data_IF_928826522124
#
_entry.id   IF_928826522124
#
_cell.length_a   1.000
_cell.length_b   1.000
_cell.length_c   1.000
_cell.angle_alpha   90.00
_cell.angle_beta   90.00
_cell.angle_gamma   90.00
#
_symmetry.space_group_name_H-M   'P 1'
#
loop_
_entity.id
_entity.type
_entity.pdbx_description
1 polymer ?
#
# COMPACT_ATOMS: atom_id res chain seq x y z
N UNK A 1 4.44 2.77 -8.85
CA UNK A 1 4.58 3.35 -7.22
C UNK A 1 4.90 4.37 -6.76
N UNK A 2 3.22 4.81 -5.98
CA UNK A 2 3.33 5.88 -5.15
C UNK A 2 3.47 5.72 -3.73
N UNK A 3 4.09 6.72 -3.22
CA UNK A 3 4.49 6.74 -1.64
C UNK A 3 4.71 7.81 -1.27
N UNK A 4 4.22 8.03 -0.11
CA UNK A 4 3.84 9.68 0.87
C UNK A 4 3.41 9.44 2.04
N UNK A 5 4.08 10.21 3.08
CA UNK A 5 3.00 10.06 4.48
C UNK A 5 1.67 10.39 4.31
N UNK A 6 0.94 9.78 4.91
CA UNK A 6 -0.93 9.88 5.23
C UNK A 6 -1.09 11.58 5.13
N UNK A 7 -2.25 11.52 4.32
CA UNK A 7 -2.78 13.01 4.37
C UNK A 7 -2.18 13.71 3.38
N UNK A 8 -1.24 12.96 2.57
CA UNK A 8 -0.73 14.22 1.83
C UNK A 8 -1.46 14.03 0.06
N UNK A 9 -2.35 13.53 -0.01
CA UNK A 9 -3.39 13.28 -1.48
C UNK A 9 -2.63 11.78 -1.91
N UNK A 10 -1.76 11.62 -1.58
CA UNK A 10 -1.47 10.25 -2.70
C UNK A 10 -2.81 9.34 -3.01
N UNK A 11 -3.82 9.07 -2.32
CA UNK A 11 -4.68 8.06 -2.14
C UNK A 11 -6.04 8.92 -3.57
N UNK A 12 -6.00 10.29 -3.26
CA UNK A 12 -6.78 10.37 -4.16
C UNK A 12 -6.17 10.78 -5.22
N UNK A 13 -5.00 10.93 -5.38
CA UNK A 13 -4.18 10.84 -7.10
C UNK A 13 -4.46 9.23 -7.52
N UNK A 14 -4.16 8.24 -6.64
CA UNK A 14 -4.02 7.02 -7.05
C UNK A 14 -5.53 6.34 -7.47
N UNK A 15 -6.77 7.15 -6.48
CA UNK A 15 -8.08 6.73 -7.40
C UNK A 15 -8.60 7.37 -8.02
N UNK A 16 -7.69 8.91 -8.80
CA UNK A 16 -8.07 9.16 -9.79
C UNK A 16 -7.25 8.19 -11.35
N UNK A 17 -6.05 8.16 -11.11
CA UNK A 17 -5.43 7.17 -12.32
C UNK A 17 -5.71 5.90 -12.58
N UNK A 18 -6.74 5.17 -11.57
CA UNK A 18 -7.63 4.24 -11.62
C UNK A 18 -9.03 4.35 -12.77
N UNK A 19 -9.30 5.41 -12.13
CA UNK A 19 -10.82 5.80 -12.85
C UNK A 19 -10.75 5.75 -14.14
N UNK A 20 -9.66 7.17 -14.58
CA UNK A 20 -9.71 7.15 -15.94
C UNK A 20 -8.05 6.18 -16.91
N UNK A 21 -7.79 5.23 -16.21
CA UNK A 21 -6.94 4.53 -17.01
C UNK A 21 -7.62 2.87 -17.07
N UNK A 22 -7.96 2.46 -17.74
CA UNK A 22 -8.83 0.97 -17.88
C UNK A 22 -7.53 0.12 -17.72
N UNK A 23 -6.05 0.78 -17.96
CA UNK A 23 -5.19 -0.38 -18.56
C UNK A 23 -4.38 -0.35 -17.32
N UNK A 24 -4.55 0.06 -15.81
CA UNK A 24 -3.59 0.23 -14.64
C UNK A 24 -4.80 -0.42 -13.63
N UNK A 25 -3.93 -1.20 -12.95
CA UNK A 25 -4.50 -2.59 -11.56
C UNK A 25 -3.89 -2.09 -10.35
N UNK A 26 -4.89 -1.75 -9.41
CA UNK A 26 -4.15 -1.32 -8.33
C UNK A 26 -3.61 -2.98 -7.28
N UNK A 27 -2.41 -2.80 -6.91
CA UNK A 27 -1.59 -3.76 -6.01
C UNK A 27 -2.63 -3.73 -4.82
N UNK A 28 -3.34 -4.98 -4.02
CA UNK A 28 -3.53 -5.42 -2.99
C UNK A 28 -2.44 -6.22 -2.47
N UNK A 29 -2.44 -4.95 -1.36
CA UNK A 29 -1.45 -5.41 0.02
C UNK A 29 -2.03 -6.53 0.71
N UNK A 30 -1.06 -7.19 1.54
CA UNK A 30 -1.19 -8.49 2.08
C UNK A 30 -1.18 -8.04 3.85
N UNK A 31 -1.94 -8.06 4.42
CA UNK A 31 -2.26 -7.32 5.97
C UNK A 31 -2.26 -8.46 7.16
N UNK A 32 -1.68 -8.52 8.22
CA UNK A 32 -2.40 -9.14 9.21
C UNK A 32 -2.90 -8.20 10.21
N UNK A 33 -2.67 -7.07 10.12
CA UNK A 33 -3.87 -6.29 10.75
C UNK A 33 -5.58 -6.58 10.94
N UNK A 34 -6.06 -6.44 12.15
CA UNK A 34 -7.36 -6.72 11.87
C UNK A 34 -8.22 -5.51 11.21
N UNK A 35 -9.59 -6.04 10.47
CA UNK A 35 -10.18 -4.85 9.67
C UNK A 35 -10.82 -3.80 10.59
N UNK A 36 -10.96 -2.58 9.82
CA UNK A 36 -11.02 -1.56 10.45
C UNK A 36 -12.63 -1.46 10.10
N UNK A 37 -13.56 -1.34 10.83
CA UNK A 37 -15.13 -1.37 10.41
C UNK A 37 -15.37 -2.42 9.45
N UNK A 38 -16.34 -2.51 9.53
CA UNK A 38 -17.65 -3.07 8.29
C UNK A 38 -17.12 -3.19 6.70
N UNK A 39 -16.39 -2.08 6.45
CA UNK A 39 -16.66 -1.16 5.66
C UNK A 39 -15.34 -2.12 5.08
N UNK A 40 -14.51 -2.84 5.69
CA UNK A 40 -13.05 -3.58 4.87
C UNK A 40 -13.36 -4.82 4.55
N UNK A 41 -12.68 -5.03 3.20
CA UNK A 41 -13.16 -6.59 2.71
C UNK A 41 -11.85 -7.29 2.25
N UNK A 42 -11.19 -8.53 2.47
CA UNK A 42 -10.86 -9.15 2.00
C UNK A 42 -10.50 -9.19 1.01
N UNK A 43 -9.48 -9.29 -0.24
CA UNK A 43 -9.05 -9.64 -1.65
C UNK A 43 -9.81 -8.43 -2.25
N UNK A 44 -10.45 -7.25 -1.05
CA UNK A 44 -10.17 -5.85 -1.80
C UNK A 44 -9.70 -4.67 -1.48
N UNK A 45 -9.79 -4.68 -0.30
CA UNK A 45 -8.89 -3.49 0.75
C UNK A 45 -7.59 -4.00 0.84
N UNK A 46 -7.50 -5.04 1.58
CA UNK A 46 -6.52 -6.30 1.78
C UNK A 46 -6.63 -7.22 2.00
N UNK A 47 -5.39 -8.39 1.84
CA UNK A 47 -5.71 -10.02 2.11
C UNK A 47 -5.37 -9.92 3.21
N UNK A 48 -6.44 -10.08 4.46
CA UNK A 48 -5.85 -10.29 5.28
C UNK A 48 -5.85 -11.23 6.06
N UNK A 49 -4.57 -11.93 6.44
CA UNK A 49 -3.86 -13.16 7.01
C UNK A 49 -3.64 -12.44 8.37
N UNK A 50 -3.67 -14.05 9.01
CA UNK A 50 -3.36 -14.41 10.15
C UNK A 50 -1.63 -14.11 10.14
N UNK A 51 -1.65 -13.69 11.54
CA UNK A 51 0.47 -13.62 11.37
C UNK A 51 1.04 -15.20 11.38
N UNK A 52 0.88 -16.25 11.63
CA UNK A 52 1.40 -17.79 11.20
C UNK A 52 0.86 -17.93 9.90
N UNK A 53 -0.06 -17.71 8.70
CA UNK A 53 -0.37 -17.59 7.50
C UNK A 53 0.90 -16.25 6.90
N UNK A 54 1.15 -14.81 7.18
CA UNK A 54 1.71 -14.17 6.44
C UNK A 54 3.25 -14.72 6.78
N UNK A 55 3.64 -15.53 8.31
CA UNK A 55 5.07 -15.98 8.22
C UNK A 55 5.18 -16.86 7.39
N UNK A 56 4.22 -18.04 7.29
CA UNK A 56 4.73 -19.23 6.35
C UNK A 56 4.77 -18.62 4.79
N UNK A 57 3.98 -17.46 4.73
CA UNK A 57 4.35 -16.87 2.72
C UNK A 57 5.53 -15.98 2.42
N UNK A 58 6.30 -15.85 4.01
CA UNK A 58 7.16 -14.76 3.88
C UNK A 58 8.71 -16.23 3.74
N UNK A 59 8.52 -17.68 4.97
CA UNK A 59 9.36 -18.24 4.53
C UNK A 59 9.13 -18.98 3.27
N UNK A 60 8.32 -19.28 2.29
CA UNK A 60 8.11 -19.73 1.54
C UNK A 60 8.62 -18.52 0.33
N UNK A 61 8.83 -17.79 0.31
CA UNK A 61 9.30 -16.18 -0.22
C UNK A 61 8.02 -16.43 -1.70
N UNK A 62 6.90 -16.01 -1.30
CA UNK A 62 5.82 -15.68 -1.61
C UNK A 62 5.57 -13.76 -1.40
N UNK A 63 6.30 -13.58 -1.09
CA UNK A 63 6.77 -11.96 -0.93
C UNK A 63 7.66 -11.27 -1.84
N UNK A 64 7.05 -9.91 -2.47
CA UNK A 64 8.20 -9.32 -3.42
C UNK A 64 9.03 -8.47 -2.14
N UNK A 65 8.09 -8.09 -1.10
CA UNK A 65 9.01 -6.67 -0.03
C UNK A 65 7.56 -6.87 0.82
N UNK A 66 8.05 -7.15 2.29
CA UNK A 66 7.06 -7.06 3.32
C UNK A 66 7.82 -6.36 4.38
N UNK A 67 7.12 -5.99 5.44
CA UNK A 67 7.92 -5.30 6.98
C UNK A 67 6.75 -5.39 7.68
N UNK A 68 7.21 -5.46 9.28
CA UNK A 68 6.91 -5.09 10.56
C UNK A 68 6.41 -3.44 10.57
N UNK A 69 5.15 -2.81 10.21
CA UNK A 69 5.13 -1.22 10.50
C UNK A 69 5.00 -1.12 12.22
N UNK A 70 3.85 -1.89 12.50
CA UNK A 70 3.81 -1.78 14.18
C UNK A 70 4.29 -2.94 15.04
N UNK A 71 4.51 -3.11 15.98
CA UNK A 71 4.66 -4.60 16.80
C UNK A 71 3.42 -5.44 16.10
N UNK A 72 3.73 -6.57 15.85
CA UNK A 72 3.01 -7.94 15.49
C UNK A 72 2.16 -7.07 13.91
N UNK A 73 2.33 -6.00 13.74
CA UNK A 73 1.34 -5.99 12.75
C UNK A 73 2.46 -5.61 10.91
N UNK A 74 2.29 -6.43 10.33
CA UNK A 74 3.18 -6.73 8.96
C UNK A 74 2.00 -6.60 7.60
N UNK A 75 2.89 -5.92 6.93
CA UNK A 75 2.51 -5.37 5.24
C UNK A 75 3.07 -5.73 4.82
N UNK A 76 2.46 -6.66 3.10
CA UNK A 76 3.35 -6.92 1.99
C UNK A 76 2.81 -6.71 0.82
N UNK A 77 3.93 -7.10 -0.51
CA UNK A 77 2.82 -6.94 -1.75
C UNK A 77 3.71 -8.33 -2.14
N UNK A 78 2.40 -9.41 -2.73
CA UNK A 78 2.53 -10.84 -2.95
C UNK A 78 2.94 -11.10 -4.20
N UNK A 79 3.98 -11.90 -4.55
CA UNK A 79 3.85 -11.95 -6.43
C UNK A 79 2.86 -12.38 -6.46
N UNK A 80 2.14 -13.11 -6.08
CA UNK A 80 0.76 -13.56 -6.70
C UNK A 80 0.07 -12.45 -7.29
N UNK A 81 0.01 -11.54 -6.51
CA UNK A 81 -0.90 -10.43 -6.84
C UNK A 81 -0.16 -9.58 -8.19
N UNK A 82 0.93 -9.51 -8.41
CA UNK A 82 1.20 -9.04 -9.79
C UNK A 82 1.24 -9.74 -10.49
N UNK A 83 1.38 -11.09 -10.66
CA UNK A 83 0.99 -12.11 -11.98
C UNK A 83 -0.75 -11.87 -12.21
N UNK A 84 -1.38 -11.92 -10.98
CA UNK A 84 -2.71 -11.59 -11.44
C UNK A 84 -3.29 -10.38 -12.06
N UNK A 85 -2.13 -9.46 -11.91
CA UNK A 85 -2.52 -8.26 -12.47
C UNK A 85 -2.14 -8.04 -13.93
N UNK A 86 -1.04 -8.65 -13.97
CA UNK A 86 -0.09 -8.90 -15.32
C UNK A 86 -1.12 -10.00 -16.23
N UNK A 87 -1.58 -11.14 -15.50
CA UNK A 87 -2.64 -11.91 -16.40
C UNK A 87 -3.59 -11.25 -16.95
N UNK A 88 -3.85 -10.34 -16.28
CA UNK A 88 -5.17 -9.18 -16.88
C UNK A 88 -4.96 -8.24 -18.06
N UNK A 89 -3.44 -8.28 -17.91
CA UNK A 89 -2.86 -6.89 -18.94
C UNK A 89 -2.41 -6.06 -18.50
N UNK A 90 -2.80 -5.54 -16.90
CA UNK A 90 -2.50 -4.13 -16.67
C UNK A 90 -1.48 -3.93 -16.14
N UNK A 91 -1.07 -2.60 -16.00
CA UNK A 91 0.23 -2.16 -15.51
C UNK A 91 -0.26 -1.92 -14.08
N UNK A 92 0.27 -2.41 -13.11
CA UNK A 92 0.27 -2.17 -11.90
C UNK A 92 0.63 -0.84 -10.66
N UNK A 93 0.05 -0.09 -10.20
CA UNK A 93 -0.29 0.95 -9.12
C UNK A 93 -0.11 0.07 -8.04
N UNK A 94 0.81 0.79 -7.41
CA UNK A 94 1.17 0.32 -5.54
C UNK A 94 1.21 1.85 -5.03
N UNK A 95 0.18 1.89 -3.55
CA UNK A 95 0.08 3.19 -3.12
C UNK A 95 0.61 2.33 -1.54
N UNK A 96 2.12 2.74 -1.16
CA UNK A 96 2.73 2.33 -0.05
C UNK A 96 3.67 3.16 0.41
N UNK A 97 3.87 3.09 2.18
CA UNK A 97 4.28 3.84 2.43
C UNK A 97 5.75 3.82 1.60
N UNK A 98 7.10 4.71 2.13
CA UNK A 98 8.56 5.37 1.54
C UNK A 98 9.15 4.14 1.53
N UNK A 99 9.06 3.08 2.54
CA UNK A 99 10.22 2.24 2.41
C UNK A 99 9.48 1.01 2.15
N UNK A 100 8.48 0.84 1.42
CA UNK A 100 8.02 -0.40 1.07
C UNK A 100 8.19 -0.23 -0.55
N UNK A 101 7.86 1.54 -0.98
CA UNK A 101 8.25 1.98 -2.05
C UNK A 101 10.18 1.91 -2.44
N UNK A 102 10.52 2.16 -1.81
CA UNK A 102 12.04 1.79 -1.94
C UNK A 102 12.61 0.24 -2.79
N UNK A 103 11.70 -0.52 -1.57
CA UNK A 103 11.39 -2.07 -1.52
C UNK A 103 11.31 -2.49 -3.24
N UNK A 104 10.32 -2.12 -3.26
CA UNK A 104 9.83 -2.40 -4.66
C UNK A 104 10.88 -1.55 -5.96
N UNK A 105 10.84 -0.67 -5.67
CA UNK A 105 11.87 -0.05 -6.65
C UNK A 105 12.90 -0.55 -6.96
N UNK A 106 13.52 -1.44 -6.08
CA UNK A 106 15.17 -2.06 -5.72
C UNK A 106 14.82 -3.43 -6.74
N UNK A 107 13.30 -3.89 -6.45
CA UNK A 107 13.46 -5.34 -7.58
C UNK A 107 12.70 -5.21 -8.85
N UNK A 108 11.99 -4.09 -8.67
CA UNK A 108 11.46 -4.58 -10.35
C UNK A 108 12.38 -3.28 -11.57
N UNK A 109 13.72 -2.42 -10.74
CA UNK A 109 14.47 -1.51 -11.85
C UNK A 109 14.04 -0.61 -12.43
N UNK A 110 14.30 -0.45 -13.45
CA UNK A 110 13.55 0.67 -14.65
C UNK A 110 12.11 -0.14 -15.30
N UNK A 111 11.90 -1.22 -14.81
CA UNK A 111 10.45 -1.53 -15.05
C UNK A 111 9.55 -0.77 -13.98
N UNK A 112 10.20 0.03 -12.95
CA UNK A 112 9.10 0.63 -12.31
C UNK A 112 9.19 2.05 -11.89
N UNK A 113 8.04 3.12 -12.32
CA UNK A 113 8.70 4.62 -11.72
C UNK A 113 7.95 4.80 -10.57
N UNK A 114 9.18 5.37 -9.49
CA UNK A 114 8.73 5.42 -8.17
C UNK A 114 8.42 7.38 -8.24
N UNK A 115 7.07 7.47 -7.90
CA UNK A 115 6.47 8.92 -7.41
C UNK A 115 6.28 8.95 -6.13
N UNK A 116 6.96 10.20 -5.44
CA UNK A 116 6.87 10.89 -4.12
C UNK A 116 5.85 11.76 -4.40
N UNK A 117 4.73 11.99 -3.63
CA UNK A 117 3.57 12.79 -3.39
C UNK A 117 4.27 13.96 -2.20
N UNK A 118 4.56 14.78 -2.17
CA UNK A 118 4.68 15.61 -0.97
C UNK A 118 3.35 16.36 -0.87
N UNK A 119 3.94 16.92 0.73
CA UNK A 119 2.55 18.27 0.95
C UNK A 119 3.23 19.69 0.92
N UNK A 120 2.53 20.21 0.67
CA UNK A 120 3.10 21.30 1.05
C UNK A 120 4.10 21.93 2.65
N UNK A 121 3.19 21.69 3.33
CA UNK A 121 4.35 21.92 4.90
C UNK A 121 3.31 20.91 5.58
N UNK A 122 4.49 20.54 6.57
CA UNK A 122 3.73 19.58 8.19
C UNK A 122 2.52 20.18 8.46
N UNK A 123 1.67 21.72 8.83
CA UNK A 123 0.50 22.48 9.30
C UNK A 123 -0.39 21.51 8.37
N UNK A 124 -0.32 21.65 6.91
CA UNK A 124 -1.27 21.23 6.61
C UNK A 124 -1.22 19.48 6.43
N UNK A 125 -0.32 18.93 6.47
CA UNK A 125 -0.32 17.95 6.79
C UNK A 125 -1.32 17.04 8.04
N UNK A 126 -0.98 18.47 9.17
CA UNK A 126 -1.78 17.50 10.12
C UNK A 126 -2.65 18.22 9.97
N UNK A 127 -3.42 19.11 9.68
CA UNK A 127 -4.81 19.31 9.44
C UNK A 127 -5.66 18.25 8.46
N UNK A 128 -5.07 17.62 7.80
CA UNK A 128 -5.45 16.77 6.51
C UNK A 128 -5.83 15.27 7.45
N UNK A 129 -5.20 15.26 8.59
CA UNK A 129 -4.94 13.83 9.21
C UNK A 129 -6.05 13.85 10.12
N UNK A 130 -6.03 14.95 11.05
CA UNK A 130 -7.53 15.49 11.79
C UNK A 130 -8.73 15.69 10.89
N UNK A 131 -8.70 15.85 9.87
CA UNK A 131 -10.30 15.89 9.12
C UNK A 131 -10.43 14.97 8.96
N UNK A 132 -9.71 13.67 8.48
CA UNK A 132 -10.17 12.32 8.68
C UNK A 132 -10.00 11.68 9.55
N UNK A 133 -9.96 12.30 10.45
CA UNK A 133 -10.41 11.31 11.98
C UNK A 133 -9.39 10.26 12.33
N UNK A 134 -8.75 10.00 11.40
CA UNK A 134 -7.74 8.29 11.69
C UNK A 134 -6.61 8.41 12.57
N UNK A 135 -5.98 9.65 12.57
CA UNK A 135 -5.03 10.01 14.24
C UNK A 135 -5.58 11.01 14.94
N UNK A 136 -4.92 10.55 16.04
CA UNK A 136 -4.92 11.10 17.36
C UNK A 136 -3.62 12.55 17.23
N UNK A 137 -3.72 12.93 18.27
CA UNK A 137 -2.71 14.27 18.49
C UNK A 137 -1.93 13.85 18.86
N UNK A 138 -1.57 12.47 19.19
CA UNK A 138 -0.45 12.16 20.04
C UNK A 138 0.52 11.21 19.03
N UNK A 139 -0.60 10.58 17.39
CA UNK A 139 0.31 10.58 16.79
C UNK A 139 0.57 11.26 15.80
N UNK A 140 0.57 12.41 15.62
CA UNK A 140 0.44 13.66 14.75
C UNK A 140 1.77 14.10 15.03
#
# INVERSE_FOLDING_TARGET
IFSAPSGSGKTTIVKYLLQHNSDLGFSISASTRDKRGRTEQHGKDYYFLTPEEFKKKIDNKEFIEWEEVYEGNFYGTLKSEIERLWSEGKNVIFDVDVKGGLSLKNYFGDKALAVFVKVPSIEILKERLKDRGTESEESL
#
